data_IF_694801357448
#
_entry.id   IF_694801357448
#
_cell.length_a   1.000
_cell.length_b   1.000
_cell.length_c   1.000
_cell.angle_alpha   90.00
_cell.angle_beta   90.00
_cell.angle_gamma   90.00
#
_symmetry.space_group_name_H-M   'P 1'
#
loop_
_entity.id
_entity.type
_entity.pdbx_description
1 polymer ?
#
# COMPACT_ATOMS: atom_id res chain seq x y z
N UNK A 1 19.11 -30.39 -7.70
CA UNK A 1 18.38 -28.60 -7.29
C UNK A 1 16.89 -28.43 -6.84
N UNK A 2 17.16 -27.96 -5.59
CA UNK A 2 15.96 -27.36 -4.53
C UNK A 2 15.01 -26.51 -5.58
N UNK A 3 13.99 -26.92 -5.54
CA UNK A 3 12.44 -25.93 -6.23
C UNK A 3 12.09 -25.22 -4.66
N UNK A 4 12.58 -23.95 -4.71
CA UNK A 4 12.17 -22.73 -3.90
C UNK A 4 10.79 -22.56 -4.41
N UNK A 5 10.08 -23.38 -3.77
CA UNK A 5 8.05 -22.88 -3.38
C UNK A 5 8.67 -21.77 -2.73
N UNK A 6 8.61 -20.41 -3.94
CA UNK A 6 8.64 -19.20 -3.65
C UNK A 6 6.81 -19.28 -2.79
N UNK A 7 6.49 -19.24 -1.45
CA UNK A 7 5.72 -18.95 -0.76
C UNK A 7 4.58 -17.77 -1.32
N UNK A 8 3.67 -17.83 -1.93
CA UNK A 8 3.18 -16.43 -2.55
C UNK A 8 3.70 -15.35 -1.53
N UNK A 9 4.36 -14.28 -1.79
CA UNK A 9 4.90 -13.42 -1.01
C UNK A 9 3.34 -12.27 -1.51
N UNK A 10 2.65 -12.50 0.26
CA UNK A 10 1.84 -11.90 -0.01
C UNK A 10 1.95 -10.27 0.83
N UNK A 11 2.17 -9.73 -0.98
CA UNK A 11 2.41 -8.22 -0.80
C UNK A 11 1.48 -7.51 0.42
N UNK A 12 0.77 -7.99 1.27
CA UNK A 12 -0.69 -7.56 2.01
C UNK A 12 -0.16 -7.07 3.09
N UNK A 13 -0.67 -5.61 3.25
CA UNK A 13 -0.19 -4.54 4.54
C UNK A 13 -1.44 -3.93 5.05
N UNK A 14 -1.81 -3.86 6.09
CA UNK A 14 -2.35 -2.66 6.64
C UNK A 14 -1.77 -1.28 5.96
N UNK A 15 -3.03 -0.22 6.24
CA UNK A 15 -2.43 1.23 6.40
C UNK A 15 -1.88 1.32 7.20
N UNK A 16 -1.31 1.49 8.65
CA UNK A 16 -0.61 1.54 9.47
C UNK A 16 1.13 1.34 8.55
N UNK A 17 0.82 -0.23 8.79
CA UNK A 17 1.71 -0.78 8.12
C UNK A 17 2.72 -0.30 6.47
N UNK A 18 1.77 0.11 5.48
CA UNK A 18 1.87 1.07 4.41
C UNK A 18 2.14 2.22 5.24
N UNK A 19 1.81 3.39 5.84
CA UNK A 19 2.42 4.26 6.17
C UNK A 19 4.12 4.55 6.78
N UNK A 20 4.04 3.27 7.91
CA UNK A 20 5.37 3.06 8.05
C UNK A 20 6.78 2.82 7.24
N UNK A 21 6.20 2.13 6.16
CA UNK A 21 7.08 1.46 5.12
C UNK A 21 6.88 2.50 4.48
N UNK A 22 6.30 3.86 4.05
CA UNK A 22 7.02 5.01 3.43
C UNK A 22 7.52 6.00 3.91
N UNK A 23 7.40 5.95 5.15
CA UNK A 23 8.22 6.70 6.22
C UNK A 23 9.56 6.44 6.25
N UNK A 24 9.75 4.97 6.17
CA UNK A 24 11.53 4.44 6.37
C UNK A 24 11.62 4.85 5.14
N UNK A 25 11.30 5.08 3.85
CA UNK A 25 11.74 5.38 2.44
C UNK A 25 11.32 7.32 2.36
N UNK A 26 11.82 7.75 2.96
CA UNK A 26 11.86 9.24 3.10
C UNK A 26 10.07 9.80 2.73
N UNK A 27 9.16 8.73 2.31
CA UNK A 27 8.05 9.54 1.63
C UNK A 27 6.38 9.43 3.02
N UNK A 28 7.08 9.77 3.64
CA UNK A 28 5.97 10.34 5.19
C UNK A 28 4.33 10.69 4.61
N UNK A 29 3.41 10.07 4.82
CA UNK A 29 2.03 10.39 4.78
C UNK A 29 1.20 9.90 6.09
N UNK A 30 0.21 10.83 6.01
CA UNK A 30 -0.54 10.32 7.04
C UNK A 30 -1.63 9.53 6.72
N UNK A 31 -2.38 8.24 7.85
CA UNK A 31 -3.13 7.51 7.47
C UNK A 31 -4.33 8.18 6.26
N UNK A 32 -4.97 8.86 6.81
CA UNK A 32 -5.89 9.72 6.43
C UNK A 32 -6.25 10.15 4.97
N UNK A 33 -4.58 10.60 5.19
CA UNK A 33 -4.32 10.91 3.28
C UNK A 33 -3.78 9.62 2.54
N UNK A 34 -3.57 8.71 2.93
CA UNK A 34 -3.43 7.30 2.12
C UNK A 34 -4.83 6.60 2.38
N UNK A 35 -5.62 6.83 3.34
CA UNK A 35 -6.93 5.94 3.08
C UNK A 35 -7.39 7.12 1.81
N UNK A 36 -7.62 8.58 1.70
CA UNK A 36 -8.53 8.80 0.70
C UNK A 36 -7.32 8.51 -1.04
N UNK A 37 -6.18 8.84 -1.19
CA UNK A 37 -5.60 8.47 -1.82
C UNK A 37 -5.74 6.87 -2.87
N UNK A 38 -6.07 6.25 -1.52
CA UNK A 38 -6.18 4.75 -2.90
C UNK A 38 -7.92 4.40 -2.73
N UNK A 39 -8.56 5.68 -1.99
CA UNK A 39 -10.15 5.18 -2.37
C UNK A 39 -10.52 6.34 -3.49
N UNK A 40 -10.10 7.14 -4.03
CA UNK A 40 -9.88 8.19 -4.78
C UNK A 40 -9.33 7.52 -6.07
N UNK A 41 -8.72 6.01 -6.13
CA UNK A 41 -8.25 5.30 -7.25
C UNK A 41 -8.89 4.16 -7.36
N UNK A 42 -9.90 3.93 -6.61
CA UNK A 42 -10.69 2.71 -6.26
C UNK A 42 -9.63 1.18 -6.22
N UNK A 43 -8.77 1.57 -5.39
CA UNK A 43 -7.76 0.19 -4.46
C UNK A 43 -8.76 -0.30 -4.05
N UNK A 44 -8.80 -1.76 -3.81
CA UNK A 44 -9.80 -2.38 -2.71
C UNK A 44 -8.86 -3.24 -2.06
N UNK A 45 -9.02 -3.10 -0.61
CA UNK A 45 -8.43 -4.22 0.45
C UNK A 45 -9.14 -5.47 0.00
N UNK A 46 -8.68 -6.29 0.63
CA UNK A 46 -8.44 -7.72 1.04
C UNK A 46 -9.02 -7.96 2.34
N UNK A 47 -10.32 -8.16 2.95
CA UNK A 47 -10.41 -8.27 3.94
C UNK A 47 -10.49 -10.19 4.57
N UNK A 48 -9.01 -9.79 5.53
CA UNK A 48 -8.64 -11.07 6.19
C UNK A 48 -9.15 -10.60 7.89
N UNK A 49 -10.10 -11.56 8.17
CA UNK A 49 -10.89 -11.88 9.61
C UNK A 49 -11.07 -10.54 9.58
N UNK A 50 -10.39 -9.97 10.91
CA UNK A 50 -11.38 -8.24 10.82
C UNK A 50 -10.53 -6.96 10.71
N UNK A 51 -9.44 -7.53 9.79
CA UNK A 51 -8.38 -6.69 9.08
C UNK A 51 -8.77 -6.48 7.77
N UNK A 52 -8.60 -5.40 7.01
CA UNK A 52 -8.32 -5.15 5.72
C UNK A 52 -7.02 -4.47 5.55
N UNK A 53 -6.44 -5.30 4.89
CA UNK A 53 -4.84 -5.22 4.35
C UNK A 53 -5.56 -4.73 2.40
N UNK A 54 -4.01 -3.87 2.18
CA UNK A 54 -4.28 -3.72 0.60
C UNK A 54 -2.54 -4.12 -0.42
N UNK A 55 -2.90 -4.39 -0.92
CA UNK A 55 -1.68 -4.69 -1.87
C UNK A 55 -0.57 -3.60 -1.66
N UNK A 56 0.85 -3.27 -1.42
CA UNK A 56 1.62 -2.81 -1.21
C UNK A 56 2.18 -2.21 -2.27
N UNK A 57 1.89 -2.93 -3.49
CA UNK A 57 2.45 -2.35 -4.92
C UNK A 57 0.89 -1.64 -5.14
N UNK A 58 0.01 -1.49 -5.21
CA UNK A 58 -1.60 -0.87 -5.45
C UNK A 58 -0.98 0.20 -4.28
N UNK A 59 -0.81 0.58 -3.30
CA UNK A 59 -0.38 1.44 -2.06
C UNK A 59 0.85 2.13 -3.14
N UNK A 60 2.24 1.72 -3.37
CA UNK A 60 2.74 2.46 -4.32
C UNK A 60 2.71 3.24 -5.59
N UNK A 61 1.86 2.70 -6.32
CA UNK A 61 1.08 3.60 -7.50
C UNK A 61 -0.08 4.42 -7.29
N UNK A 62 -0.69 4.02 -6.02
CA UNK A 62 -1.88 5.24 -5.33
C UNK A 62 -0.91 6.56 -4.91
N UNK A 63 -0.16 6.57 -4.47
CA UNK A 63 0.95 7.24 -3.54
C UNK A 63 2.12 7.90 -4.86
N UNK A 64 2.66 7.10 -5.59
CA UNK A 64 2.99 7.66 -7.04
C UNK A 64 2.13 9.04 -7.41
N UNK A 65 1.03 8.16 -8.00
CA UNK A 65 -0.39 9.26 -8.92
C UNK A 65 -0.57 10.40 -7.97
N UNK A 66 -0.26 10.26 -6.43
CA UNK A 66 -0.69 11.63 -5.36
C UNK A 66 0.09 12.19 -5.18
N UNK A 67 1.55 12.19 -5.57
CA UNK A 67 2.45 13.30 -5.49
C UNK A 67 2.52 13.37 -6.74
N UNK A 68 2.62 12.91 -8.15
CA UNK A 68 2.52 13.84 -9.43
C UNK A 68 1.29 14.53 -9.43
N UNK A 69 0.15 14.47 -9.31
CA UNK A 69 -0.91 15.26 -8.72
C UNK A 69 -0.60 16.69 -7.76
N UNK A 70 0.22 16.92 -6.95
CA UNK A 70 0.79 17.81 -6.42
C UNK A 70 1.58 18.73 -7.08
N UNK A 71 2.47 17.70 -8.16
CA UNK A 71 3.71 18.78 -8.44
C UNK A 71 2.84 19.47 -9.77
N UNK A 72 1.64 19.17 -10.57
CA UNK A 72 1.08 20.18 -11.17
C UNK A 72 0.40 21.72 -10.68
#
# INVERSE_FOLDING_TARGET
MAAYQLAPVVDLVTIKEAVALLARTGHGISESTLKRALRDRDVRGERIGRVVLHSYTDVLEAHRDLILARTR
#
